data_IF_074446901452
#
_entry.id   IF_074446901452
#
_cell.length_a   1.000
_cell.length_b   1.000
_cell.length_c   1.000
_cell.angle_alpha   90.00
_cell.angle_beta   90.00
_cell.angle_gamma   90.00
#
_symmetry.space_group_name_H-M   'P 1'
#
loop_
_entity.id
_entity.type
_entity.pdbx_description
1 polymer ?
#
# COMPACT_ATOMS: atom_id res chain seq x y z
N UNK A 1 7.99 26.97 -5.54
CA UNK A 1 7.99 25.51 -5.90
C UNK A 1 9.23 24.93 -5.82
N UNK A 2 9.22 23.11 -5.80
CA UNK A 2 9.58 21.82 -5.45
C UNK A 2 11.19 21.80 -6.47
N UNK A 3 12.32 22.71 -5.93
CA UNK A 3 13.61 22.15 -7.04
C UNK A 3 13.99 21.32 -6.73
N UNK A 4 14.22 20.83 -5.28
CA UNK A 4 14.72 19.25 -4.68
C UNK A 4 14.00 18.89 -3.73
N UNK A 5 13.58 17.32 -4.14
CA UNK A 5 12.76 16.79 -3.19
C UNK A 5 13.41 15.48 -2.64
N UNK A 6 13.60 14.68 -2.06
CA UNK A 6 14.43 13.77 -1.23
C UNK A 6 12.38 12.60 -1.07
N UNK A 7 12.49 11.38 -0.95
CA UNK A 7 11.63 10.40 -1.62
C UNK A 7 12.09 9.03 -1.02
N UNK A 8 11.19 9.24 0.32
CA UNK A 8 11.19 7.62 1.12
C UNK A 8 10.18 6.74 0.85
N UNK A 9 10.29 5.77 0.10
CA UNK A 9 9.22 4.54 -0.04
C UNK A 9 9.16 3.20 0.51
N UNK A 10 8.21 3.29 1.03
CA UNK A 10 8.12 1.74 1.64
C UNK A 10 7.22 1.06 0.96
N UNK A 11 7.43 -0.22 0.64
CA UNK A 11 6.65 -0.82 -0.22
C UNK A 11 5.70 -2.13 0.61
N UNK A 12 4.95 -2.57 -0.14
CA UNK A 12 4.13 -3.73 0.88
C UNK A 12 4.85 -5.01 1.20
N UNK A 13 4.05 -6.47 0.96
CA UNK A 13 4.64 -7.28 1.41
C UNK A 13 5.69 -7.90 0.34
N UNK A 14 6.35 -7.21 -0.63
CA UNK A 14 6.56 -7.97 -1.80
C UNK A 14 8.23 -7.60 -1.88
N UNK A 15 8.98 -8.91 -2.30
CA UNK A 15 10.54 -8.68 -2.08
C UNK A 15 10.74 -7.95 -3.82
N UNK A 16 10.72 -6.71 -3.31
CA UNK A 16 11.25 -6.30 -4.50
C UNK A 16 12.94 -5.83 -4.48
N UNK A 17 12.96 -6.52 -5.08
CA UNK A 17 15.24 -5.95 -5.04
C UNK A 17 15.04 -4.25 -5.75
N UNK A 18 15.98 -3.77 -5.39
CA UNK A 18 16.66 -2.43 -5.71
C UNK A 18 16.65 -2.29 -7.35
N UNK A 19 16.94 -2.88 -7.86
CA UNK A 19 17.34 -3.02 -9.64
C UNK A 19 15.69 -2.83 -10.16
N UNK A 20 15.22 -3.95 -9.46
CA UNK A 20 13.50 -4.28 -9.93
C UNK A 20 12.84 -2.88 -10.14
N UNK A 21 12.91 -2.16 -8.39
CA UNK A 21 12.17 -0.96 -8.03
C UNK A 21 12.61 0.35 -8.63
N UNK A 22 13.89 0.31 -9.46
CA UNK A 22 14.40 1.26 -10.35
C UNK A 22 13.97 1.23 -11.51
N UNK A 23 13.89 0.27 -12.34
CA UNK A 23 12.79 -0.59 -13.53
C UNK A 23 11.52 0.14 -13.49
N UNK A 24 10.90 -0.21 -12.43
CA UNK A 24 9.60 0.14 -12.16
C UNK A 24 9.42 1.41 -12.61
N UNK A 25 10.01 2.26 -11.50
CA UNK A 25 10.24 3.72 -11.42
C UNK A 25 10.25 4.07 -12.44
N UNK A 26 11.35 3.95 -14.03
CA UNK A 26 11.75 4.17 -14.89
C UNK A 26 10.70 3.90 -16.05
N UNK A 27 9.44 3.03 -15.85
CA UNK A 27 8.12 2.32 -16.49
C UNK A 27 7.40 3.72 -16.36
N UNK A 28 7.34 3.92 -15.00
CA UNK A 28 6.71 5.03 -14.72
C UNK A 28 7.07 6.73 -15.11
N UNK A 29 7.96 6.50 -15.47
CA UNK A 29 8.64 8.10 -15.45
C UNK A 29 8.48 8.32 -16.94
N UNK A 30 8.21 7.16 -18.04
CA UNK A 30 8.65 6.98 -19.50
C UNK A 30 6.61 7.60 -19.39
N UNK A 31 5.80 6.78 -18.25
CA UNK A 31 4.25 6.70 -18.98
C UNK A 31 4.24 8.48 -18.68
N UNK A 32 4.71 8.89 -17.41
CA UNK A 32 4.57 10.16 -16.84
C UNK A 32 5.30 11.42 -17.89
N UNK A 33 5.94 11.27 -19.00
CA UNK A 33 6.44 12.21 -19.79
C UNK A 33 5.58 12.42 -20.89
N UNK A 34 4.69 10.93 -21.51
CA UNK A 34 3.86 11.01 -22.45
C UNK A 34 2.58 11.66 -21.88
N UNK A 35 2.23 11.23 -20.87
CA UNK A 35 0.93 11.60 -20.06
C UNK A 35 1.06 13.08 -19.75
N UNK A 36 2.44 13.60 -19.16
CA UNK A 36 2.34 15.26 -18.50
C UNK A 36 2.91 15.86 -19.54
N UNK A 37 3.80 15.63 -20.29
CA UNK A 37 4.62 16.40 -21.59
C UNK A 37 5.82 17.28 -20.77
N UNK A 38 6.07 16.07 -20.24
CA UNK A 38 7.50 16.67 -19.79
C UNK A 38 8.76 15.56 -20.04
N UNK A 39 9.97 16.03 -19.51
CA UNK A 39 10.86 15.29 -19.51
C UNK A 39 11.12 14.71 -17.95
N UNK A 40 11.17 13.82 -18.05
CA UNK A 40 12.05 12.53 -17.04
C UNK A 40 13.30 11.48 -17.35
N UNK A 41 14.18 11.69 -16.58
CA UNK A 41 15.37 10.48 -16.21
C UNK A 41 15.13 10.14 -14.88
N UNK A 42 16.13 9.20 -14.76
CA UNK A 42 16.54 8.87 -13.64
C UNK A 42 18.00 7.98 -13.79
N UNK A 43 19.10 8.40 -12.82
CA UNK A 43 20.08 8.13 -13.25
C UNK A 43 20.24 6.19 -12.52
N UNK A 44 21.12 5.74 -13.49
CA UNK A 44 21.34 4.39 -13.15
C UNK A 44 22.48 4.09 -12.38
N UNK A 45 22.87 4.89 -11.31
CA UNK A 45 24.08 4.84 -10.25
C UNK A 45 22.96 4.56 -9.07
N UNK A 46 22.69 3.18 -8.51
CA UNK A 46 22.45 3.19 -7.46
C UNK A 46 22.96 2.92 -6.45
N UNK A 47 23.18 3.18 -5.59
CA UNK A 47 23.52 3.83 -3.86
C UNK A 47 22.96 2.65 -3.35
N UNK A 48 23.25 1.41 -2.91
CA UNK A 48 22.54 0.32 -1.94
C UNK A 48 23.13 -0.27 -0.94
N UNK A 49 22.69 -0.13 0.52
CA UNK A 49 22.63 -1.16 1.62
C UNK A 49 21.69 -1.96 1.81
N UNK A 50 21.75 -2.38 3.27
CA UNK A 50 20.88 -3.71 3.20
C UNK A 50 19.60 -2.52 3.86
N UNK A 51 20.00 -1.41 4.49
CA UNK A 51 18.29 -0.82 4.99
C UNK A 51 17.98 0.05 3.94
N UNK A 52 18.31 0.28 2.77
CA UNK A 52 18.25 1.63 2.21
C UNK A 52 18.67 1.21 0.45
N UNK A 53 18.19 1.70 -0.40
CA UNK A 53 18.73 2.18 -2.18
C UNK A 53 18.07 3.09 -2.44
N UNK A 54 19.17 4.22 -2.75
CA UNK A 54 18.43 5.13 -3.88
C UNK A 54 19.19 5.68 -4.56
N UNK A 55 18.70 6.21 -5.99
CA UNK A 55 18.91 7.00 -7.01
C UNK A 55 18.30 8.52 -7.40
N UNK A 56 19.09 9.14 -8.20
CA UNK A 56 18.56 9.85 -8.36
C UNK A 56 17.19 10.12 -9.93
N UNK A 57 16.74 11.40 -9.80
CA UNK A 57 15.93 11.81 -11.25
C UNK A 57 15.90 13.14 -11.17
N UNK A 58 15.36 13.32 -12.24
CA UNK A 58 15.28 14.89 -12.94
C UNK A 58 14.29 14.80 -13.75
N UNK A 59 13.27 15.79 -13.55
CA UNK A 59 11.92 15.44 -14.22
C UNK A 59 11.64 17.73 -14.64
N UNK A 60 11.56 18.00 -15.55
CA UNK A 60 11.70 19.30 -16.06
C UNK A 60 10.49 19.27 -17.31
N UNK A 61 9.59 20.68 -16.78
CA UNK A 61 8.81 21.25 -18.00
C UNK A 61 9.12 22.89 -18.75
N UNK A 62 8.54 22.97 -19.68
CA UNK A 62 9.28 24.30 -20.07
C UNK A 62 9.37 25.16 -19.02
N UNK A 63 9.10 25.39 -17.93
CA UNK A 63 9.31 26.50 -17.01
C UNK A 63 9.28 25.90 -15.42
N UNK A 64 9.54 24.54 -15.60
CA UNK A 64 10.29 24.33 -13.99
C UNK A 64 11.19 23.01 -13.81
N UNK A 65 12.02 22.77 -13.00
CA UNK A 65 12.59 21.77 -12.84
C UNK A 65 12.75 21.52 -11.49
N UNK A 66 12.53 20.09 -11.26
CA UNK A 66 12.88 19.22 -10.10
C UNK A 66 13.65 18.20 -9.81
N UNK A 67 14.74 18.13 -9.07
CA UNK A 67 15.70 17.20 -8.73
C UNK A 67 14.93 16.28 -7.36
N UNK A 68 14.77 15.13 -8.15
CA UNK A 68 14.42 14.27 -6.85
C UNK A 68 15.47 13.07 -6.58
N UNK A 69 15.34 12.46 -5.22
CA UNK A 69 16.35 11.39 -4.57
C UNK A 69 15.66 10.57 -4.23
N UNK A 70 15.24 9.70 -4.97
CA UNK A 70 14.44 8.57 -4.38
C UNK A 70 14.96 7.82 -3.56
N UNK A 71 14.60 7.29 -2.39
CA UNK A 71 15.48 6.39 -1.08
C UNK A 71 14.40 5.26 -1.10
N UNK A 72 14.26 3.97 -1.70
CA UNK A 72 13.79 2.94 -0.78
C UNK A 72 14.10 2.20 0.53
N UNK A 73 13.25 2.63 1.64
CA UNK A 73 13.94 1.88 2.65
C UNK A 73 12.96 0.53 2.36
N UNK A 74 14.20 -0.89 2.82
CA UNK A 74 14.29 -2.04 2.64
C UNK A 74 14.28 -3.08 3.25
N UNK A 75 13.02 -3.68 3.11
CA UNK A 75 12.63 -5.15 3.97
C UNK A 75 12.38 -6.42 3.23
N UNK A 76 12.75 -6.54 1.82
CA UNK A 76 12.66 -7.61 1.22
C UNK A 76 13.53 -8.59 1.55
N UNK A 77 14.50 -8.81 2.21
CA UNK A 77 15.36 -9.46 2.70
C UNK A 77 14.50 -10.40 3.63
N UNK A 78 13.56 -9.60 4.34
CA UNK A 78 12.96 -10.41 5.85
C UNK A 78 11.99 -10.99 5.28
N UNK A 79 11.20 -10.44 4.17
CA UNK A 79 9.97 -10.96 3.27
C UNK A 79 10.41 -12.60 2.57
N UNK A 80 11.90 -12.30 1.83
CA UNK A 80 12.22 -13.64 1.04
C UNK A 80 12.63 -14.39 2.71
N UNK A 81 13.03 -14.17 3.46
CA UNK A 81 13.62 -14.89 4.80
C UNK A 81 12.07 -15.92 5.06
N UNK A 82 10.91 -15.10 4.62
CA UNK A 82 9.36 -15.96 5.39
C UNK A 82 9.08 -16.92 4.47
N UNK A 83 9.29 -16.61 3.22
CA UNK A 83 8.95 -17.29 1.63
C UNK A 83 9.64 -18.95 1.76
N UNK A 84 10.68 -18.71 2.57
CA UNK A 84 11.71 -20.07 3.22
C UNK A 84 10.84 -21.05 3.92
N UNK A 85 9.74 -20.41 4.07
CA UNK A 85 8.68 -21.51 5.52
C UNK A 85 7.74 -22.95 4.48
N UNK A 86 8.20 -23.25 5.58
CA UNK A 86 7.72 -25.07 5.00
C UNK A 86 6.00 -25.32 4.57
N UNK A 87 5.79 -25.53 3.54
CA UNK A 87 3.84 -25.95 3.34
C UNK A 87 3.31 -26.37 5.05
N UNK A 88 3.84 -27.10 5.65
CA UNK A 88 2.67 -27.92 6.97
C UNK A 88 3.13 -26.44 7.58
N UNK A 89 4.30 -26.23 8.07
CA UNK A 89 4.29 -24.88 8.73
C UNK A 89 3.87 -23.43 8.77
N UNK A 90 3.58 -23.39 7.21
CA UNK A 90 2.70 -22.22 6.70
C UNK A 90 1.39 -22.29 6.80
N UNK A 91 0.69 -23.55 6.48
CA UNK A 91 -0.29 -24.18 7.10
C UNK A 91 -1.43 -23.96 7.97
N UNK A 92 -0.29 -24.21 9.23
CA UNK A 92 -0.58 -24.47 10.38
C UNK A 92 -0.30 -23.01 11.31
N UNK A 93 0.26 -21.85 11.03
CA UNK A 93 0.70 -20.76 11.76
C UNK A 93 -0.44 -19.78 10.38
N UNK A 94 -0.94 -20.02 9.09
CA UNK A 94 -2.23 -19.25 8.48
C UNK A 94 -3.50 -19.88 9.39
N UNK A 95 -3.76 -20.82 10.01
CA UNK A 95 -4.84 -21.17 10.30
C UNK A 95 -4.64 -20.76 12.09
N UNK A 96 -3.67 -20.73 13.00
CA UNK A 96 -3.06 -19.99 13.83
C UNK A 96 -3.76 -18.37 13.97
N UNK A 97 -3.48 -17.96 12.37
CA UNK A 97 -3.70 -16.42 12.15
C UNK A 97 -5.15 -16.07 11.84
N UNK A 98 -5.69 -17.36 11.25
CA UNK A 98 -7.54 -16.91 11.24
C UNK A 98 -8.03 -17.45 12.69
N UNK A 99 -7.61 -18.04 13.46
CA UNK A 99 -8.00 -18.62 14.68
C UNK A 99 -8.12 -16.95 15.38
N UNK A 100 -6.71 -16.49 15.36
CA UNK A 100 -6.79 -15.39 16.56
C UNK A 100 -7.05 -14.11 15.97
N UNK A 101 -7.41 -13.68 14.70
CA UNK A 101 -8.81 -13.02 13.84
C UNK A 101 -10.00 -12.83 14.12
N UNK A 102 -10.40 -14.46 14.76
CA UNK A 102 -11.95 -14.08 14.90
C UNK A 102 -11.88 -14.57 16.00
N UNK A 103 -11.35 -14.69 17.47
CA UNK A 103 -11.28 -14.65 18.68
C UNK A 103 -11.37 -13.52 19.00
N UNK A 104 -10.18 -12.68 18.86
CA UNK A 104 -10.16 -11.15 18.70
C UNK A 104 -11.11 -10.00 18.37
N UNK A 105 -12.36 -10.70 17.44
CA UNK A 105 -13.17 -10.32 16.94
C UNK A 105 -12.54 -9.41 15.43
N UNK A 106 -11.63 -9.23 14.95
CA UNK A 106 -10.63 -8.46 14.18
C UNK A 106 -11.12 -8.89 12.81
N UNK A 107 -11.64 -10.04 12.47
CA UNK A 107 -12.23 -10.32 11.40
C UNK A 107 -13.72 -9.68 10.81
N UNK A 108 -14.09 -9.36 12.27
CA UNK A 108 -15.88 -8.76 12.24
C UNK A 108 -15.32 -7.01 11.70
N UNK A 109 -14.25 -6.79 12.20
CA UNK A 109 -13.96 -5.25 12.35
C UNK A 109 -13.24 -5.35 10.60
N UNK A 110 -12.97 -6.30 9.56
CA UNK A 110 -12.87 -6.14 8.74
C UNK A 110 -13.67 -5.69 7.89
N UNK A 111 -15.04 -6.89 8.30
CA UNK A 111 -16.64 -6.90 7.08
C UNK A 111 -16.80 -4.96 7.84
N UNK A 112 -16.53 -4.81 8.78
CA UNK A 112 -17.25 -3.34 9.32
C UNK A 112 -16.67 -2.56 8.76
N UNK A 113 -15.15 -2.36 8.10
CA UNK A 113 -14.27 -1.49 7.80
C UNK A 113 -13.92 -1.76 6.31
N UNK A 114 -14.09 -2.90 5.79
CA UNK A 114 -14.15 -3.25 4.30
C UNK A 114 -14.30 -4.64 3.83
N UNK A 115 -15.89 -4.51 3.58
CA UNK A 115 -15.98 -6.42 2.93
C UNK A 115 -15.14 -6.75 1.76
N UNK A 116 -14.40 -5.76 1.09
CA UNK A 116 -13.85 -6.36 -0.01
C UNK A 116 -12.82 -7.06 0.66
N UNK A 117 -11.93 -5.72 1.96
CA UNK A 117 -10.70 -6.64 2.25
C UNK A 117 -11.27 -7.76 2.90
N UNK A 118 -12.04 -7.63 4.35
CA UNK A 118 -12.21 -9.28 4.62
C UNK A 118 -12.63 -10.01 3.67
N UNK A 119 -13.15 -10.10 2.42
CA UNK A 119 -13.51 -10.96 1.10
C UNK A 119 -12.03 -11.80 0.81
N UNK A 120 -11.12 -10.54 0.40
CA UNK A 120 -9.53 -10.76 0.26
C UNK A 120 -8.29 -11.62 1.55
N UNK A 121 -9.13 -11.53 2.73
CA UNK A 121 -8.24 -12.13 3.84
C UNK A 121 -8.66 -13.46 3.84
N UNK A 122 -10.20 -13.81 3.13
CA UNK A 122 -10.58 -15.01 3.45
C UNK A 122 -10.55 -15.64 2.29
N UNK A 123 -10.33 -15.30 1.09
CA UNK A 123 -10.23 -15.80 -0.33
C UNK A 123 -9.32 -17.38 0.24
N UNK A 124 -7.89 -16.99 0.57
CA UNK A 124 -6.41 -17.65 1.00
C UNK A 124 -7.09 -19.16 1.44
N UNK A 125 -8.22 -18.95 2.52
CA UNK A 125 -8.90 -19.66 3.52
C UNK A 125 -9.98 -20.98 2.39
N UNK A 126 -10.85 -20.10 1.76
CA UNK A 126 -11.86 -20.93 0.98
C UNK A 126 -11.10 -21.40 -0.23
N UNK A 127 -10.02 -21.11 -0.51
CA UNK A 127 -9.57 -22.06 -1.65
C UNK A 127 -8.91 -23.34 -0.72
N UNK A 128 -7.77 -23.15 0.11
CA UNK A 128 -7.94 -24.51 1.41
C UNK A 128 -9.02 -25.42 1.33
N UNK A 129 -10.33 -24.87 1.92
CA UNK A 129 -11.57 -25.50 2.09
C UNK A 129 -12.07 -25.77 0.75
N UNK A 130 -12.05 -25.48 -0.56
CA UNK A 130 -12.56 -26.20 -1.72
C UNK A 130 -11.48 -27.03 -2.13
N UNK A 131 -10.01 -27.26 -1.84
CA UNK A 131 -9.43 -28.61 -1.94
C UNK A 131 -10.04 -29.30 -0.98
N UNK A 132 -10.26 -29.43 0.23
CA UNK A 132 -10.49 -30.14 1.09
C UNK A 132 -12.06 -30.68 0.58
N UNK A 133 -13.30 -29.87 0.40
CA UNK A 133 -14.15 -30.15 0.15
C UNK A 133 -14.21 -31.44 -1.34
N UNK A 134 -13.22 -30.85 -2.49
CA UNK A 134 -13.50 -31.22 -3.48
C UNK A 134 -12.62 -32.97 -3.19
N UNK A 135 -11.60 -32.93 -2.31
CA UNK A 135 -10.88 -34.60 -1.97
C UNK A 135 -12.00 -35.12 -1.19
N UNK A 136 -13.18 -34.41 -0.30
CA UNK A 136 -13.99 -35.33 0.67
C UNK A 136 -15.08 -35.95 -0.62
N UNK A 137 -15.43 -34.65 -1.65
CA UNK A 137 -16.45 -35.54 -2.68
C UNK A 137 -15.67 -36.65 -3.66
N UNK A 138 -14.20 -36.33 -3.98
CA UNK A 138 -14.04 -37.78 -4.54
C UNK A 138 -13.68 -38.91 -3.86
N UNK A 139 -13.44 -38.64 -2.44
CA UNK A 139 -12.93 -39.93 -1.88
C UNK A 139 -14.86 -40.86 -1.13
N UNK A 140 -15.88 -39.43 -1.15
CA UNK A 140 -17.11 -40.23 -0.71
C UNK A 140 -17.16 -41.15 -2.20
N UNK A 141 -17.35 -40.36 -3.04
CA UNK A 141 -17.55 -40.50 -4.46
C UNK A 141 -17.22 -42.24 -4.92
N UNK A 142 -16.09 -42.28 -4.96
CA UNK A 142 -15.32 -43.38 -5.25
C UNK A 142 -15.64 -44.90 -4.53
N UNK A 143 -15.90 -44.46 -2.92
CA UNK A 143 -16.31 -45.39 -2.16
C UNK A 143 -17.59 -45.81 -2.38
N UNK A 144 -18.69 -45.14 -2.81
CA UNK A 144 -19.86 -45.01 -3.15
C UNK A 144 -20.34 -46.34 -4.36
N UNK A 145 -19.56 -45.15 -5.32
CA UNK A 145 -19.09 -46.42 -6.60
C UNK A 145 -18.99 -47.61 -6.70
N UNK A 146 -17.68 -47.89 -5.82
CA UNK A 146 -17.24 -49.47 -5.39
C UNK A 146 -18.51 -50.41 -4.48
N UNK A 147 -19.19 -50.05 -4.39
CA UNK A 147 -20.22 -50.18 -3.15
C UNK A 147 -19.48 -50.64 -1.56
N UNK A 148 -18.32 -49.50 -1.34
CA UNK A 148 -17.88 -50.12 0.07
C UNK A 148 -18.75 -49.45 0.90
N UNK A 149 -18.93 -50.17 1.98
CA UNK A 149 -19.24 -49.63 3.52
C UNK A 149 -18.77 -49.51 4.67
N UNK A 150 -19.08 -49.69 6.26
CA UNK A 150 -18.47 -49.62 6.85
C UNK A 150 -17.06 -49.07 7.12
N UNK A 151 -16.17 -49.39 8.15
CA UNK A 151 -15.02 -48.74 8.77
C UNK A 151 -14.19 -48.46 7.44
N UNK A 152 -13.79 -49.42 6.42
CA UNK A 152 -13.20 -49.85 5.61
C UNK A 152 -13.37 -48.61 4.32
N UNK A 153 -14.98 -48.51 4.25
CA UNK A 153 -15.15 -47.34 3.22
C UNK A 153 -14.53 -45.67 3.74
N UNK A 154 -14.84 -45.57 5.09
CA UNK A 154 -14.49 -44.45 5.81
C UNK A 154 -12.99 -44.46 5.54
N UNK A 155 -12.35 -45.51 5.90
CA UNK A 155 -10.22 -45.35 5.72
C UNK A 155 -10.38 -45.12 3.92
N UNK A 156 -10.55 -45.75 3.13
CA UNK A 156 -10.48 -45.89 2.14
C UNK A 156 -10.38 -44.17 1.40
N UNK A 157 -12.46 -43.62 1.62
CA UNK A 157 -12.64 -42.21 1.08
C UNK A 157 -11.77 -41.56 2.12
N UNK A 158 -10.96 -41.28 3.36
CA UNK A 158 -10.34 -40.45 3.70
C UNK A 158 -8.63 -40.68 3.47
N UNK A 159 -8.11 -41.45 2.47
CA UNK A 159 -7.01 -41.69 2.33
C UNK A 159 -6.98 -41.10 0.47
N UNK A 160 -7.94 -41.62 -0.03
CA UNK A 160 -8.58 -41.12 -1.31
C UNK A 160 -8.66 -39.34 -1.41
N UNK A 161 -9.54 -39.01 0.34
CA UNK A 161 -9.72 -37.15 -0.13
C UNK A 161 -8.21 -37.01 0.22
N UNK A 162 -7.61 -36.96 1.24
CA UNK A 162 -5.94 -36.43 1.58
C UNK A 162 -5.06 -36.56 0.43
N UNK A 163 -4.97 -37.97 -0.70
CA UNK A 163 -4.33 -37.97 -1.82
C UNK A 163 -4.62 -36.68 -2.57
N UNK A 164 -6.45 -36.45 -2.84
CA UNK A 164 -6.63 -35.27 -3.77
C UNK A 164 -6.42 -33.95 -3.28
N UNK A 165 -6.31 -33.73 -2.12
CA UNK A 165 -6.07 -32.78 -0.80
C UNK A 165 -4.97 -31.86 -1.21
N UNK A 166 -4.04 -32.95 -1.22
CA UNK A 166 -2.71 -32.62 -1.33
C UNK A 166 -1.76 -32.35 -2.32
N UNK A 167 -2.46 -33.49 -4.06
CA UNK A 167 -2.46 -33.46 -5.05
C UNK A 167 -2.79 -31.93 -5.36
N UNK A 168 -3.79 -30.97 -5.05
CA UNK A 168 -4.26 -29.89 -5.44
C UNK A 168 -3.86 -28.76 -4.97
N UNK A 169 -3.18 -28.78 -3.39
CA UNK A 169 -2.60 -28.16 -2.90
C UNK A 169 -0.75 -28.18 -3.46
N UNK A 170 -0.66 -28.84 -3.79
CA UNK A 170 1.28 -29.29 -4.43
C UNK A 170 0.72 -28.47 -5.78
N UNK A 171 -0.28 -28.74 -6.33
CA UNK A 171 -0.25 -28.18 -8.18
C UNK A 171 -0.48 -26.49 -8.02
N UNK A 172 -1.52 -26.13 -7.32
CA UNK A 172 -2.24 -24.92 -7.14
C UNK A 172 -1.40 -24.21 -6.11
N UNK A 173 -1.48 -24.83 -4.90
CA UNK A 173 -0.97 -23.94 -3.40
C UNK A 173 0.49 -23.61 -3.51
N UNK A 174 1.30 -24.46 -4.36
CA UNK A 174 2.66 -23.99 -4.50
C UNK A 174 2.83 -22.62 -5.29
N UNK A 175 2.09 -22.27 -6.34
CA UNK A 175 1.85 -21.16 -6.84
C UNK A 175 2.32 -20.18 -5.94
N UNK A 176 3.68 -19.19 -6.48
CA UNK A 176 3.69 -18.22 -5.74
C UNK A 176 2.30 -16.88 -4.74
N UNK A 177 1.57 -17.06 -5.41
CA UNK A 177 0.46 -16.05 -5.30
C UNK A 177 -0.32 -16.39 -3.84
N UNK A 178 -0.83 -17.70 -3.30
CA UNK A 178 -1.25 -18.14 -2.69
C UNK A 178 0.02 -18.44 -0.92
N UNK A 179 1.10 -18.79 -1.44
CA UNK A 179 2.25 -19.26 0.01
C UNK A 179 2.62 -17.22 0.09
N UNK A 180 2.94 -16.68 -0.78
CA UNK A 180 2.75 -14.70 -0.28
C UNK A 180 1.44 -14.37 0.17
N UNK A 181 0.41 -14.70 0.11
CA UNK A 181 -0.49 -14.20 0.93
C UNK A 181 -0.74 -14.89 2.44
N UNK A 182 -0.54 -16.26 2.29
CA UNK A 182 -0.64 -16.64 3.94
C UNK A 182 0.66 -16.02 4.52
N UNK A 183 1.80 -16.21 4.14
CA UNK A 183 3.36 -15.68 4.54
C UNK A 183 2.81 -13.75 5.35
N UNK A 184 2.01 -12.91 4.76
CA UNK A 184 1.42 -11.79 4.71
C UNK A 184 0.89 -11.54 6.04
N UNK A 185 -0.27 -12.62 6.09
CA UNK A 185 -1.30 -13.19 6.85
C UNK A 185 -0.32 -13.21 8.43
N UNK A 186 0.75 -14.03 8.40
CA UNK A 186 1.21 -14.47 9.62
C UNK A 186 2.31 -13.65 9.90
N UNK A 187 2.65 -12.77 8.60
CA UNK A 187 3.74 -11.32 9.08
C UNK A 187 2.49 -10.80 9.69
N UNK A 188 1.80 -10.46 9.61
CA UNK A 188 1.27 -9.11 10.03
C UNK A 188 0.37 -9.40 11.29
N UNK A 189 0.10 -10.74 12.04
CA UNK A 189 0.06 -11.38 13.23
C UNK A 189 0.99 -10.90 14.09
N UNK A 190 2.32 -11.82 13.48
CA UNK A 190 3.51 -11.70 14.42
C UNK A 190 3.89 -10.39 15.05
N UNK A 191 3.54 -9.51 13.74
CA UNK A 191 4.19 -7.70 14.13
C UNK A 191 2.86 -7.47 14.94
N UNK A 192 1.68 -7.50 14.79
CA UNK A 192 0.94 -7.17 16.17
C UNK A 192 1.16 -7.79 17.26
N UNK A 193 1.79 -8.78 17.27
CA UNK A 193 2.46 -9.45 18.74
C UNK A 193 3.37 -9.36 19.61
N UNK A 194 4.22 -8.12 18.71
CA UNK A 194 5.65 -8.05 18.94
C UNK A 194 6.49 -9.19 18.15
N UNK A 195 6.18 -9.77 17.89
CA UNK A 195 7.38 -11.49 17.57
C UNK A 195 7.67 -11.35 16.56
N UNK A 196 8.46 -10.26 16.01
CA UNK A 196 9.45 -9.95 14.82
C UNK A 196 9.93 -8.99 15.06
N UNK A 197 11.59 -9.60 15.87
CA UNK A 197 12.59 -8.25 16.77
C UNK A 197 13.00 -7.88 15.40
N UNK A 198 13.60 -8.55 14.17
CA UNK A 198 14.50 -8.23 13.16
C UNK A 198 13.27 -7.49 12.54
N UNK A 199 12.21 -7.18 12.06
CA UNK A 199 11.29 -6.03 11.58
C UNK A 199 11.33 -5.00 12.28
N UNK A 200 11.11 -5.09 13.92
CA UNK A 200 10.92 -4.05 14.65
C UNK A 200 12.35 -3.24 14.33
N UNK A 201 13.61 -3.75 14.83
CA UNK A 201 14.91 -3.13 14.80
C UNK A 201 14.91 -2.90 12.76
N UNK A 202 14.28 -3.54 11.88
CA UNK A 202 14.30 -2.96 10.56
C UNK A 202 13.77 -1.14 11.07
N UNK A 203 12.61 -1.08 11.64
CA UNK A 203 12.22 0.14 11.31
C UNK A 203 12.95 0.84 12.14
N UNK A 204 13.49 0.93 13.40
CA UNK A 204 14.41 1.41 14.18
C UNK A 204 15.65 1.93 12.81
N UNK A 205 15.87 1.72 12.51
CA UNK A 205 17.21 1.37 10.91
C UNK A 205 16.26 2.78 10.13
N UNK A 206 15.15 2.30 9.48
CA UNK A 206 14.36 3.34 9.22
C UNK A 206 14.04 5.01 9.73
N UNK A 207 13.80 5.05 10.87
CA UNK A 207 13.57 6.27 11.34
C UNK A 207 15.58 6.55 11.55
N UNK A 208 16.43 5.81 11.81
CA UNK A 208 17.52 6.30 11.49
C UNK A 208 17.58 7.22 10.31
N UNK A 209 17.35 6.15 9.10
CA UNK A 209 17.99 7.15 7.82
C UNK A 209 17.37 8.03 7.56
N UNK A 210 15.50 8.10 8.46
CA UNK A 210 15.09 9.34 8.12
C UNK A 210 16.13 10.85 8.43
N UNK A 211 16.28 10.88 9.76
CA UNK A 211 16.50 11.68 10.89
C UNK A 211 17.85 12.04 10.23
N UNK A 212 18.52 10.80 9.74
CA UNK A 212 20.08 11.32 8.64
C UNK A 212 20.03 12.02 7.68
N UNK A 213 19.15 11.72 7.00
CA UNK A 213 18.41 13.01 5.56
C UNK A 213 17.96 14.33 5.92
N UNK A 214 16.81 14.08 6.49
CA UNK A 214 16.43 15.43 7.18
C UNK A 214 17.71 16.11 7.61
N UNK A 215 18.70 15.94 8.32
CA UNK A 215 19.61 16.71 9.48
C UNK A 215 20.84 16.89 8.36
N UNK A 216 20.70 16.68 7.07
CA UNK A 216 21.79 16.80 5.89
C UNK A 216 21.22 17.61 4.83
N UNK A 217 20.08 17.14 4.74
CA UNK A 217 19.26 17.77 3.91
C UNK A 217 18.72 18.94 3.08
N UNK A 218 19.78 19.13 2.07
CA UNK A 218 19.73 20.62 1.28
C UNK A 218 18.50 19.97 -0.19
N UNK A 219 17.36 20.17 0.41
CA UNK A 219 16.51 19.80 -0.37
C UNK A 219 15.12 20.79 0.23
N UNK A 220 14.01 20.71 -0.31
CA UNK A 220 13.10 21.91 -0.21
C UNK A 220 11.69 21.04 0.80
N UNK A 221 11.58 20.09 0.57
CA UNK A 221 10.58 19.08 1.18
C UNK A 221 11.28 17.63 1.10
N UNK A 222 10.81 16.39 2.06
CA UNK A 222 10.88 15.27 2.35
C UNK A 222 9.62 14.60 2.17
N UNK A 223 9.57 13.51 1.43
CA UNK A 223 8.28 13.23 0.97
C UNK A 223 8.32 11.77 1.14
N UNK A 224 7.57 10.87 2.01
CA UNK A 224 7.47 9.60 2.72
C UNK A 224 6.65 8.58 2.73
N UNK A 225 6.56 7.89 1.79
CA UNK A 225 5.50 6.99 0.77
C UNK A 225 5.40 5.92 1.23
N UNK A 226 4.37 5.80 1.95
CA UNK A 226 4.01 4.18 2.17
C UNK A 226 2.70 3.60 1.64
N UNK A 227 3.27 2.38 0.62
CA UNK A 227 1.78 1.91 -0.13
C UNK A 227 1.56 0.56 0.84
N UNK A 228 0.26 -0.09 0.45
CA UNK A 228 -0.20 -1.45 1.15
C UNK A 228 0.32 -0.59 2.57
N UNK A 229 1.01 -2.53 2.93
CA UNK A 229 1.14 -2.43 4.63
C UNK A 229 2.52 -2.03 4.74
N UNK A 230 3.07 -1.28 3.85
CA UNK A 230 4.64 -0.28 4.36
C UNK A 230 3.88 1.23 4.50
N UNK A 231 2.53 1.44 4.49
CA UNK A 231 1.76 2.57 5.09
C UNK A 231 1.92 2.81 6.88
N UNK A 232 1.71 1.16 7.25
CA UNK A 232 1.83 1.12 8.48
C UNK A 232 3.35 0.81 9.33
N UNK A 233 4.42 0.82 8.40
CA UNK A 233 5.66 0.67 8.94
C UNK A 233 6.19 1.91 8.97
N UNK A 234 5.21 2.69 7.95
CA UNK A 234 5.70 4.53 8.03
C UNK A 234 5.49 5.14 9.05
N UNK A 235 4.07 5.03 9.34
CA UNK A 235 3.90 5.23 10.89
C UNK A 235 4.68 5.00 11.84
N UNK A 236 5.27 3.52 12.06
CA UNK A 236 5.87 3.81 12.82
C UNK A 236 7.92 3.85 12.78
N UNK A 237 8.02 4.10 11.47
CA UNK A 237 9.27 4.64 11.31
C UNK A 237 9.20 6.09 11.47
N UNK A 238 8.26 7.36 11.28
CA UNK A 238 7.90 8.83 11.75
C UNK A 238 7.51 8.64 12.74
N UNK A 239 7.29 8.16 13.84
CA UNK A 239 7.36 8.07 15.16
C UNK A 239 8.40 7.68 15.73
N UNK A 240 9.23 7.00 15.53
CA UNK A 240 10.44 6.58 15.76
C UNK A 240 11.54 7.73 15.31
N UNK A 241 11.18 8.47 14.45
CA UNK A 241 12.48 9.44 14.08
C UNK A 241 11.91 10.56 14.69
N UNK A 242 10.66 10.81 15.18
CA UNK A 242 10.49 12.28 16.13
C UNK A 242 10.47 11.64 17.36
N UNK A 243 11.09 10.24 17.84
CA UNK A 243 11.50 10.31 19.17
C UNK A 243 13.01 10.52 19.34
N UNK A 244 13.70 10.15 18.38
CA UNK A 244 15.32 10.17 17.75
C UNK A 244 15.45 11.87 17.35
N UNK A 245 14.78 12.22 16.96
CA UNK A 245 14.96 13.89 16.92
C UNK A 245 13.69 14.59 17.38
N UNK A 246 12.98 14.97 17.99
CA UNK A 246 12.30 15.89 18.71
C UNK A 246 12.10 17.00 18.04
N UNK A 247 12.85 17.85 17.71
CA UNK A 247 12.89 18.83 16.90
C UNK A 247 12.86 18.78 15.10
N UNK A 248 12.83 17.02 14.88
CA UNK A 248 12.60 16.75 12.97
C UNK A 248 11.42 17.69 12.26
N UNK A 249 10.54 17.98 12.65
CA UNK A 249 9.57 19.17 12.27
C UNK A 249 10.12 20.42 12.04
N UNK A 250 10.95 21.19 13.12
CA UNK A 250 10.90 22.35 13.51
C UNK A 250 12.14 23.14 12.43
N UNK A 251 13.25 21.85 12.45
CA UNK A 251 14.81 21.84 11.59
C UNK A 251 14.60 21.14 10.41
N UNK A 252 15.39 21.93 9.50
CA UNK A 252 15.44 21.32 7.97
C UNK A 252 14.14 21.48 7.32
N UNK A 253 14.34 20.30 6.34
CA UNK A 253 12.72 20.22 4.97
C UNK A 253 11.49 19.91 5.66
N UNK A 254 10.09 20.49 4.74
CA UNK A 254 8.87 20.01 5.54
C UNK A 254 8.82 18.67 5.16
N UNK A 255 8.62 17.62 5.67
CA UNK A 255 8.59 16.54 6.55
C UNK A 255 6.73 16.12 5.92
N UNK A 256 6.37 15.46 4.84
CA UNK A 256 5.48 14.94 4.23
C UNK A 256 5.27 13.79 4.32
N UNK A 257 4.16 13.04 4.25
CA UNK A 257 3.58 11.63 4.31
C UNK A 257 2.61 11.07 3.28
N UNK A 258 3.00 10.47 2.47
CA UNK A 258 1.54 9.91 1.83
C UNK A 258 1.53 8.37 1.99
N UNK A 259 0.13 8.18 2.29
CA UNK A 259 -0.42 6.58 2.25
C UNK A 259 -0.99 6.64 1.03
N UNK A 260 -0.94 5.34 0.20
CA UNK A 260 -1.74 4.95 -0.95
C UNK A 260 -2.29 3.67 -0.62
N UNK A 261 -3.20 3.60 -0.90
CA UNK A 261 -3.90 2.05 -1.28
C UNK A 261 -3.40 1.52 0.51
N UNK A 262 -3.11 2.20 0.74
CA UNK A 262 -2.98 1.77 2.73
C UNK A 262 -3.29 0.43 3.50
N UNK A 263 -3.06 -0.22 4.14
CA UNK A 263 -3.38 -1.32 4.85
C UNK A 263 -3.36 -1.23 6.41
N UNK A 264 -2.85 -0.01 6.84
CA UNK A 264 -3.21 0.87 8.05
C UNK A 264 -4.04 -0.41 9.06
N UNK A 265 -5.34 -0.02 8.64
CA UNK A 265 -6.17 -0.69 9.77
C UNK A 265 -6.42 -2.21 9.73
N UNK A 266 -5.26 -2.92 8.96
CA UNK A 266 -5.05 -4.38 9.12
C UNK A 266 -4.72 -4.87 10.09
N UNK A 267 -3.82 -3.78 11.37
CA UNK A 267 -3.10 -4.14 12.04
C UNK A 267 -3.73 -3.16 13.14
N UNK A 268 -4.05 -1.93 12.72
CA UNK A 268 -4.47 -0.98 14.13
C UNK A 268 -6.05 -1.23 14.44
N UNK A 269 -6.74 -2.26 13.50
CA UNK A 269 -8.15 -3.15 13.73
C UNK A 269 -8.09 -3.83 14.80
N UNK A 270 -6.83 -5.19 14.79
CA UNK A 270 -6.41 -5.95 16.04
C UNK A 270 -6.01 -5.21 17.14
N UNK A 271 -6.93 -6.27 18.52
CA UNK A 271 -6.70 -5.62 19.60
C UNK A 271 -4.98 -5.31 20.24
N UNK A 272 -4.30 -6.47 19.79
CA UNK A 272 -2.79 -5.78 19.91
C UNK A 272 -2.17 -5.18 19.12
N UNK A 273 -2.72 -4.39 17.70
CA UNK A 273 -2.12 -3.21 17.25
C UNK A 273 -2.03 -2.23 17.51
N UNK A 274 -1.96 -1.80 19.11
CA UNK A 274 -1.88 -0.57 19.59
C UNK A 274 -0.34 0.20 19.08
N UNK A 275 0.89 -0.40 18.60
CA UNK A 275 1.80 -0.08 18.54
C UNK A 275 1.62 1.18 17.36
N UNK A 276 1.02 0.36 16.25
CA UNK A 276 0.53 0.98 15.13
C UNK A 276 -0.31 2.21 15.24
N UNK A 277 -1.26 1.70 16.28
CA UNK A 277 -2.38 3.32 16.52
C UNK A 277 -1.77 4.10 17.12
N UNK A 278 -0.82 4.25 18.34
CA UNK A 278 -0.04 5.33 18.84
C UNK A 278 1.22 5.65 17.86
N UNK A 279 1.69 5.07 17.02
CA UNK A 279 2.38 5.63 15.77
C UNK A 279 1.66 6.48 14.89
N UNK A 280 0.53 5.60 14.50
CA UNK A 280 -0.95 6.45 13.51
C UNK A 280 -1.47 7.57 13.98
N UNK A 281 -1.53 7.66 15.29
CA UNK A 281 -1.43 8.45 16.52
C UNK A 281 -1.44 10.05 16.66
N UNK A 282 0.22 9.50 16.68
CA UNK A 282 1.31 10.64 17.27
C UNK A 282 1.75 11.60 15.67
N UNK A 283 1.29 10.57 14.44
CA UNK A 283 1.41 11.68 13.36
C UNK A 283 0.62 12.36 13.41
N UNK A 284 -0.79 12.04 13.19
CA UNK A 284 -1.75 12.62 12.92
C UNK A 284 -2.07 13.96 14.38
N UNK A 285 -1.32 13.97 15.31
CA UNK A 285 -1.28 14.79 16.15
C UNK A 285 -0.08 16.04 15.49
N UNK A 286 0.71 15.31 15.33
CA UNK A 286 1.91 16.54 15.14
C UNK A 286 1.51 17.38 13.46
N UNK A 287 1.22 18.16 13.73
CA UNK A 287 0.34 19.15 12.86
C UNK A 287 1.70 19.76 11.90
N UNK A 288 2.66 19.46 11.89
CA UNK A 288 4.00 19.99 10.93
C UNK A 288 4.09 19.31 9.85
N UNK A 289 3.78 17.95 10.31
CA UNK A 289 3.70 16.93 9.74
C UNK A 289 2.47 16.79 8.57
N UNK A 290 3.07 17.18 6.99
CA UNK A 290 1.87 17.41 6.04
C UNK A 290 1.16 15.83 5.88
N UNK A 291 0.21 15.11 6.09
CA UNK A 291 -0.35 14.06 6.11
C UNK A 291 -1.64 14.01 4.82
N UNK A 292 -1.32 13.25 3.74
CA UNK A 292 -2.40 12.53 2.77
C UNK A 292 -2.51 11.56 2.60
N UNK A 293 -4.01 10.61 2.55
CA UNK A 293 -3.90 9.49 2.65
C UNK A 293 -5.05 9.35 1.37
N UNK A 294 -5.15 8.46 0.71
CA UNK A 294 -5.53 8.30 -0.79
C UNK A 294 -6.29 6.82 -1.23
N UNK A 295 -7.34 6.57 -0.75
CA UNK A 295 -8.13 5.38 -1.04
C UNK A 295 -8.67 5.94 -2.82
N UNK A 296 -8.85 4.30 -3.19
CA UNK A 296 -9.62 3.89 -4.41
C UNK A 296 -10.28 3.01 -3.97
N UNK A 297 -11.85 2.56 -4.71
CA UNK A 297 -13.17 2.15 -4.41
C UNK A 297 -12.62 0.59 -5.41
N UNK A 298 -12.24 1.33 -6.44
CA UNK A 298 -12.11 -0.35 -7.32
C UNK A 298 -10.71 -1.19 -6.81
N UNK A 299 -9.36 -0.69 -5.64
CA UNK A 299 -8.80 -1.37 -4.44
C UNK A 299 -10.06 -2.09 -3.46
N UNK A 300 -9.79 -3.82 -4.16
CA UNK A 300 -10.24 -4.94 -2.50
C UNK A 300 -9.16 -4.68 -1.60
N UNK A 301 -7.81 -4.49 -2.15
CA UNK A 301 -6.91 -4.83 -1.13
C UNK A 301 -6.58 -3.82 0.00
N UNK A 302 -7.10 -2.69 -0.26
CA UNK A 302 -7.26 -1.59 0.81
C UNK A 302 -8.62 -1.59 1.46
N UNK A 303 -8.68 -0.43 2.60
CA UNK A 303 -9.70 0.12 3.49
C UNK A 303 -10.37 1.47 2.69
N UNK A 304 -11.21 1.50 1.53
CA UNK A 304 -11.81 2.38 0.95
C UNK A 304 -12.68 2.75 2.11
N UNK A 305 -12.40 4.77 2.22
CA UNK A 305 -13.57 4.97 3.44
C UNK A 305 -13.56 5.01 4.41
N UNK A 306 -12.27 4.59 5.13
CA UNK A 306 -12.03 4.27 6.68
C UNK A 306 -10.79 4.91 6.85
N UNK A 307 -11.15 5.58 8.24
CA UNK A 307 -9.87 6.50 8.49
C UNK A 307 -8.88 6.10 9.50
N UNK A 308 -7.65 5.67 8.71
CA UNK A 308 -6.57 5.20 10.08
C UNK A 308 -6.55 5.44 11.12
N UNK A 309 -6.87 6.23 11.37
CA UNK A 309 -6.57 7.44 12.92
C UNK A 309 -8.13 7.02 13.56
N UNK A 310 -8.95 7.32 13.32
CA UNK A 310 -10.51 7.35 14.23
C UNK A 310 -10.95 5.90 14.35
N UNK A 311 -10.55 4.86 13.17
CA UNK A 311 -10.96 3.52 13.14
C UNK A 311 -12.42 3.66 12.64
N UNK A 312 -12.97 4.87 12.14
CA UNK A 312 -14.35 4.84 10.88
C UNK A 312 -14.99 5.19 9.90
N UNK A 313 -15.39 4.36 9.08
CA UNK A 313 -16.18 5.07 7.89
C UNK A 313 -15.98 6.16 8.00
N UNK A 314 -16.19 6.74 6.65
CA UNK A 314 -16.47 8.01 6.30
C UNK A 314 -16.93 8.18 5.04
N UNK A 315 -17.57 9.27 4.77
CA UNK A 315 -18.54 9.47 3.38
C UNK A 315 -18.21 10.45 2.92
N UNK A 316 -17.14 11.15 3.37
CA UNK A 316 -16.62 12.47 2.10
C UNK A 316 -14.82 12.18 2.60
N UNK A 317 -14.62 13.07 1.73
CA UNK A 317 -12.82 13.80 1.44
C UNK A 317 -13.14 14.42 2.78
N UNK A 318 -11.91 14.55 3.43
CA UNK A 318 -11.38 15.74 4.35
C UNK A 318 -10.58 16.34 4.33
N UNK A 319 -10.33 17.74 4.77
CA UNK A 319 -8.86 18.42 5.02
C UNK A 319 -9.07 18.99 6.25
N UNK A 320 -9.85 18.99 7.22
CA UNK A 320 -9.22 18.86 8.91
C UNK A 320 -9.22 17.81 9.54
N UNK A 321 -7.93 18.36 10.24
CA UNK A 321 -7.40 17.34 10.87
C UNK A 321 -6.21 16.47 10.02
N UNK A 322 -5.56 15.46 10.20
CA UNK A 322 -4.87 14.31 9.34
C UNK A 322 -4.97 13.12 9.54
N UNK A 323 -5.34 11.99 8.51
CA UNK A 323 -4.74 12.87 7.40
C UNK A 323 -5.55 13.76 6.39
N UNK A 324 -5.29 13.90 5.33
CA UNK A 324 -6.28 14.82 4.28
C UNK A 324 -6.43 13.55 3.55
N UNK A 325 -7.94 12.80 3.76
CA UNK A 325 -8.45 11.80 2.96
C UNK A 325 -8.90 12.54 1.75
N UNK A 326 -8.49 11.54 0.57
CA UNK A 326 -8.38 12.00 -0.94
C UNK A 326 -9.26 10.46 -1.74
N UNK A 327 -10.01 10.34 -2.33
CA UNK A 327 -10.69 9.42 -3.20
C UNK A 327 -10.29 9.54 -4.99
N UNK A 328 -9.58 8.79 -5.52
CA UNK A 328 -9.14 8.39 -6.67
C UNK A 328 -10.09 7.08 -7.42
N UNK A 329 -10.11 7.62 -8.63
CA UNK A 329 -10.57 6.90 -9.44
C UNK A 329 -9.81 6.49 -10.44
N UNK A 330 -10.14 4.62 -10.64
CA UNK A 330 -9.02 4.44 -11.02
C UNK A 330 -8.94 4.63 -12.87
N UNK A 331 -10.28 4.38 -12.96
CA UNK A 331 -10.51 4.79 -14.50
C UNK A 331 -9.90 5.90 -14.66
N UNK A 332 -9.91 6.63 -13.81
CA UNK A 332 -9.26 8.48 -14.09
C UNK A 332 -7.77 8.67 -14.44
N UNK A 333 -7.05 7.79 -13.68
CA UNK A 333 -5.86 7.26 -13.92
C UNK A 333 -5.19 6.68 -15.59
N UNK A 334 -5.76 5.79 -15.77
CA UNK A 334 -5.46 4.48 -16.43
C UNK A 334 -6.51 5.01 -18.03
N UNK A 335 -7.19 5.42 -17.42
CA UNK A 335 -8.48 5.82 -19.07
C UNK A 335 -9.29 4.38 -18.97
N UNK A 336 -10.61 4.17 -19.40
CA UNK A 336 -11.61 3.39 -19.16
C UNK A 336 -10.90 2.48 -19.92
N UNK A 337 -10.49 2.07 -21.17
CA UNK A 337 -10.16 0.98 -21.90
C UNK A 337 -9.19 -0.01 -21.14
N UNK A 338 -8.14 0.44 -20.53
CA UNK A 338 -6.96 -0.37 -18.96
C UNK A 338 -7.73 -0.48 -17.95
N UNK A 339 -8.50 0.57 -17.67
CA UNK A 339 -9.30 0.07 -16.57
C UNK A 339 -10.45 -1.25 -16.85
N UNK A 340 -10.69 -0.95 -17.72
CA UNK A 340 -11.69 -2.21 -18.24
C UNK A 340 -10.74 -3.71 -18.23
N UNK A 341 -9.95 -3.69 -19.14
CA UNK A 341 -9.09 -4.62 -19.21
C UNK A 341 -7.77 -5.23 -17.87
N UNK A 342 -8.20 -4.38 -17.02
CA UNK A 342 -7.76 -5.02 -15.38
C UNK A 342 -8.41 -5.06 -14.30
N UNK A 343 -9.62 -4.64 -14.72
CA UNK A 343 -10.27 -3.96 -13.19
C UNK A 343 -10.85 -5.44 -12.04
N UNK A 344 -10.43 -6.73 -13.14
CA UNK A 344 -10.24 -7.93 -11.74
C UNK A 344 -9.27 -8.27 -11.54
N UNK A 345 -7.65 -7.82 -12.04
CA UNK A 345 -6.13 -8.15 -11.57
C UNK A 345 -6.32 -7.40 -10.41
N UNK A 346 -6.73 -7.93 -9.38
CA UNK A 346 -6.95 -7.06 -8.33
C UNK A 346 -5.56 -6.26 -7.96
N UNK A 347 -4.20 -7.17 -7.44
CA UNK A 347 -2.94 -6.61 -7.82
C UNK A 347 -2.80 -5.86 -8.39
N UNK A 348 -3.29 -6.12 -9.61
CA UNK A 348 -2.42 -4.58 -10.78
C UNK A 348 -3.13 -3.35 -10.18
N UNK A 349 -4.66 -3.27 -10.13
CA UNK A 349 -5.18 -2.18 -9.23
C UNK A 349 -4.32 -1.65 -8.63
N UNK A 350 -4.29 -2.11 -7.54
CA UNK A 350 -3.71 -2.12 -6.29
C UNK A 350 -2.32 -1.64 -6.11
N UNK A 351 -1.12 -1.77 -6.89
CA UNK A 351 0.00 -1.22 -7.71
C UNK A 351 -0.23 -0.16 -8.13
N UNK A 352 -1.29 -0.08 -9.22
CA UNK A 352 -1.56 1.05 -9.90
C UNK A 352 -1.54 2.33 -9.18
N UNK A 353 -1.62 2.39 -7.99
CA UNK A 353 -1.41 3.56 -7.16
C UNK A 353 0.18 4.17 -6.88
N UNK A 354 0.98 3.21 -7.29
CA UNK A 354 2.58 3.59 -6.77
C UNK A 354 3.10 3.87 -8.55
N UNK A 355 2.08 3.41 -9.54
CA UNK A 355 2.92 3.54 -11.23
C UNK A 355 2.26 5.02 -11.58
N UNK A 356 2.81 5.07 -12.87
CA UNK A 356 2.90 6.05 -13.47
C UNK A 356 1.51 5.76 -14.30
N UNK A 357 0.91 7.09 -14.59
CA UNK A 357 -0.98 7.43 -14.92
C UNK A 357 -0.17 7.20 -15.76
N UNK A 358 -1.84 7.06 -17.00
CA UNK A 358 -1.81 6.82 -18.28
C UNK A 358 -2.93 7.92 -18.71
N UNK A 359 -3.11 8.66 -17.77
CA UNK A 359 -4.34 9.64 -17.84
C UNK A 359 -3.75 11.02 -17.09
N UNK A 360 -4.07 11.92 -17.41
CA UNK A 360 -3.72 13.26 -16.52
C UNK A 360 -4.82 12.99 -15.23
N UNK A 361 -4.79 13.12 -14.28
CA UNK A 361 -6.03 12.96 -13.06
C UNK A 361 -5.18 13.55 -11.78
N UNK A 362 -5.94 14.07 -11.09
CA UNK A 362 -6.08 14.52 -9.76
C UNK A 362 -5.54 13.85 -8.91
N UNK A 363 -5.10 12.87 -8.87
CA UNK A 363 -3.72 11.85 -8.32
C UNK A 363 -2.95 11.42 -9.22
N UNK A 364 -1.48 12.10 -9.59
CA UNK A 364 -1.02 11.15 -10.31
C UNK A 364 0.59 10.93 -9.20
N UNK A 365 0.92 9.41 -9.13
CA UNK A 365 1.93 9.11 -8.21
C UNK A 365 3.18 10.20 -8.95
N UNK A 366 3.73 9.96 -10.18
CA UNK A 366 5.06 11.33 -10.50
C UNK A 366 4.86 12.25 -10.43
N UNK A 367 3.44 12.95 -10.46
CA UNK A 367 3.65 14.39 -10.19
C UNK A 367 3.60 14.47 -8.52
N UNK A 368 3.56 13.92 -7.82
CA UNK A 368 3.19 14.06 -6.76
C UNK A 368 4.93 13.70 -5.82
N UNK A 369 5.86 12.42 -6.34
CA UNK A 369 7.57 12.55 -6.03
C UNK A 369 7.92 13.05 -7.04
N UNK A 370 7.58 13.97 -8.28
CA UNK A 370 8.95 14.40 -9.13
C UNK A 370 8.38 15.27 -9.32
N UNK A 371 7.39 15.91 -9.07
CA UNK A 371 6.40 17.50 -10.35
C UNK A 371 7.12 18.61 -9.02
N UNK A 372 7.25 19.94 -9.18
CA UNK A 372 7.30 21.01 -9.26
C UNK A 372 6.29 22.09 -7.79
N UNK A 373 5.26 20.98 -7.61
CA UNK A 373 4.48 21.78 -6.43
C UNK A 373 4.62 21.01 -5.00
N UNK A 374 4.41 22.11 -4.25
CA UNK A 374 4.85 21.52 -2.66
C UNK A 374 3.30 20.44 -2.01
N UNK A 375 3.77 19.97 -1.06
CA UNK A 375 3.11 18.46 -1.10
C UNK A 375 1.56 19.05 -0.64
N UNK A 376 1.37 19.73 0.26
CA UNK A 376 -0.39 19.94 0.21
C UNK A 376 -1.04 20.95 -0.97
N UNK A 377 0.09 21.33 -1.97
CA UNK A 377 -0.76 21.91 -3.09
C UNK A 377 -0.90 21.04 -4.32
N UNK A 378 -0.08 19.35 -4.33
CA UNK A 378 -0.34 18.34 -5.29
C UNK A 378 -1.25 17.32 -4.67
N UNK A 379 -1.20 17.80 -3.60
CA UNK A 379 -2.43 16.83 -2.81
C UNK A 379 -3.78 17.49 -2.29
N UNK A 380 -3.65 18.47 -2.94
CA UNK A 380 -5.41 19.31 -2.66
C UNK A 380 -6.05 18.47 -3.58
N UNK A 381 -7.41 18.92 -3.09
CA UNK A 381 -9.00 17.96 -3.28
C UNK A 381 -9.09 17.66 -5.14
N UNK A 382 -8.33 19.27 -6.08
CA UNK A 382 -8.22 18.51 -7.30
C UNK A 382 -6.75 18.28 -8.03
N UNK A 383 -5.79 18.15 -6.78
CA UNK A 383 -4.10 18.11 -7.39
C UNK A 383 -3.87 19.21 -8.42
N UNK A 384 -2.78 18.38 -8.84
CA UNK A 384 -2.29 19.19 -9.67
C UNK A 384 -2.70 19.67 -11.45
N UNK A 385 -3.90 18.90 -11.46
CA UNK A 385 -4.19 19.42 -13.05
C UNK A 385 -4.84 20.14 -13.82
N UNK A 386 -5.25 21.70 -12.90
CA UNK A 386 -5.16 22.77 -13.47
C UNK A 386 -4.11 23.80 -13.27
N UNK A 387 -3.15 23.52 -12.42
CA UNK A 387 -1.79 23.69 -12.43
C UNK A 387 -0.33 23.72 -13.59
N UNK A 388 -0.96 22.59 -14.36
CA UNK A 388 -0.39 22.59 -15.68
C UNK A 388 -0.72 22.92 -17.28
N UNK A 389 -0.57 23.80 -18.07
CA UNK A 389 -0.99 23.65 -19.23
C UNK A 389 -0.51 22.04 -20.25
N UNK A 390 -1.20 22.37 -21.33
CA UNK A 390 -1.43 21.04 -22.06
C UNK A 390 -0.22 20.44 -21.97
N UNK A 391 1.31 21.22 -22.63
CA UNK A 391 2.70 21.36 -22.74
C UNK A 391 3.63 21.11 -21.63
N UNK A 392 3.13 20.65 -20.33
CA UNK A 392 3.52 20.50 -19.45
C UNK A 392 3.64 21.73 -18.70
N UNK A 393 4.03 23.37 -19.11
CA UNK A 393 4.29 23.68 -18.39
C UNK A 393 3.31 24.17 -16.68
N UNK A 394 3.79 24.78 -16.12
CA UNK A 394 3.34 25.03 -14.66
C UNK A 394 2.97 26.39 -14.96
N UNK A 395 1.81 26.76 -14.57
CA UNK A 395 0.56 27.32 -14.98
C UNK A 395 0.53 28.45 -13.61
N UNK A 396 0.87 29.85 -13.76
CA UNK A 396 0.09 30.59 -12.47
C UNK A 396 -0.95 30.93 -12.51
N UNK A 397 -1.75 30.15 -11.75
CA UNK A 397 -2.98 30.07 -11.43
C UNK A 397 -3.24 30.27 -9.50
N UNK A 398 -4.08 31.28 -9.35
CA UNK A 398 -4.06 31.64 -8.34
C UNK A 398 -4.79 30.44 -7.50
N UNK A 399 -4.49 29.88 -5.88
CA UNK A 399 -5.09 28.73 -5.41
C UNK A 399 -6.90 29.38 -5.19
N UNK A 400 -6.81 30.41 -4.78
CA UNK A 400 -8.28 31.27 -4.99
C UNK A 400 -9.37 30.55 -5.72
N UNK A 401 -9.23 30.95 -6.52
CA UNK A 401 -9.75 30.05 -7.87
C UNK A 401 -10.13 28.90 -8.02
N UNK A 402 -9.61 27.84 -7.40
CA UNK A 402 -9.27 26.21 -7.38
C UNK A 402 -10.69 26.10 -6.18
N UNK A 403 -10.49 26.47 -5.07
CA UNK A 403 -11.83 26.18 -4.24
C UNK A 403 -13.45 26.40 -4.90
N UNK A 404 -13.49 27.60 -5.28
CA UNK A 404 -14.51 28.54 -5.90
C UNK A 404 -15.53 27.59 -6.78
N UNK A 405 -14.80 26.56 -7.16
CA UNK A 405 -15.98 25.66 -7.85
C UNK A 405 -16.85 24.70 -6.68
N UNK A 406 -16.40 24.41 -5.99
CA UNK A 406 -17.02 23.49 -5.06
C UNK A 406 -18.55 24.14 -3.99
N UNK A 407 -18.13 25.75 -4.11
CA UNK A 407 -19.61 26.54 -3.14
C UNK A 407 -20.94 26.58 -4.14
N UNK A 408 -20.86 26.46 -5.85
CA UNK A 408 -21.42 26.76 -6.56
C UNK A 408 -22.32 25.33 -6.71
N UNK A 409 -21.33 24.39 -6.95
CA UNK A 409 -22.38 22.94 -7.61
C UNK A 409 -23.65 21.99 -5.97
N UNK A 410 -22.73 22.73 -5.00
CA UNK A 410 -23.62 22.59 -3.39
C UNK A 410 -25.24 23.09 -3.77
N UNK A 411 -25.30 24.23 -3.98
CA UNK A 411 -26.65 25.01 -4.45
C UNK A 411 -27.45 25.00 -4.67
N UNK A 412 -27.34 23.98 -5.84
CA UNK A 412 -28.42 23.76 -7.23
C UNK A 412 -29.17 22.62 -7.32
N UNK A 413 -29.37 21.71 -6.19
CA UNK A 413 -29.91 20.35 -6.29
C UNK A 413 -30.80 20.35 -5.08
N UNK A 414 -31.08 21.42 -4.51
CA UNK A 414 -32.17 21.44 -4.17
C UNK A 414 -33.05 22.38 -3.98
N UNK A 415 -33.64 22.42 -5.47
CA UNK A 415 -34.75 23.38 -6.00
C UNK A 415 -34.99 22.49 -7.03
N UNK A 416 -35.74 21.04 -7.29
CA UNK A 416 -36.71 20.81 -8.18
C UNK A 416 -37.27 19.45 -7.54
#
# INVERSE_FOLDING_TARGET
>A
MIARRHVFHIGGYDPILPDTQLERFRRSLSSFEKTWSVSAKASGVLDATDVSASWRAETSGPNWKTETTYEMLRWDDLILQDHTRSMLSRLGAAFVTLGDWLVTGTLFRFFYASWKYAGFFLFSYLWIAGFAASGAAVGYGLTWLLGMNGAAAWIAGAIVAAAVFTALLHHYGWRKPINHVFDDWIFSRQYVHGQRPKMTARVDEFAGVIVARAQKADVDEIVIVGHCLGAALVMEAVARALALDPDLTQHGPTICVMTVSATIPKFSLHPAGKSVREATQLVADTPAIRWTEYHARDDVISFYRFDPVTLKRRSRDRDEGRPNIRRVQMHAMMGMEQFKRYRFSFMRIHYQMVMGNQCRAPYDYCMVICGPLPFDEITAGEGGLKRFGADGALLDVPLSKISSSQSQAGASVNAA
#
